data_IF_769695908068
#
_entry.id   IF_769695908068
#
_cell.length_a   1.000
_cell.length_b   1.000
_cell.length_c   1.000
_cell.angle_alpha   90.00
_cell.angle_beta   90.00
_cell.angle_gamma   90.00
#
_symmetry.space_group_name_H-M   'P 1'
#
loop_
_entity.id
_entity.type
_entity.pdbx_description
1 polymer ?
#
# COMPACT_ATOMS: atom_id res chain seq x y z
N UNK A 1 14.30 -1.80 86.05
CA UNK A 1 13.40 -1.54 84.86
C UNK A 1 13.43 -1.31 83.50
N UNK A 2 13.76 -2.72 82.95
CA UNK A 2 14.77 -2.75 81.44
C UNK A 2 13.31 -2.57 80.27
N UNK A 3 13.91 -0.88 79.57
CA UNK A 3 12.66 -1.25 78.52
C UNK A 3 12.79 -1.81 77.67
N UNK A 4 12.51 -2.41 76.85
CA UNK A 4 12.45 -3.31 75.53
C UNK A 4 11.92 -2.36 74.56
N UNK A 5 13.12 -1.84 73.36
CA UNK A 5 12.51 -1.05 72.28
C UNK A 5 12.61 -2.56 71.05
N UNK A 6 11.74 -2.60 71.04
CA UNK A 6 10.93 -3.47 70.05
C UNK A 6 11.38 -2.71 68.40
N UNK A 7 12.64 -2.53 67.61
CA UNK A 7 12.69 -2.28 66.20
C UNK A 7 11.72 -2.93 65.40
N UNK A 8 10.54 -2.83 64.63
CA UNK A 8 9.86 -3.13 63.53
C UNK A 8 10.61 -2.62 61.78
N UNK A 9 11.14 -3.57 61.62
CA UNK A 9 11.70 -3.20 60.01
C UNK A 9 10.54 -3.72 59.19
N UNK A 10 10.08 -2.07 58.62
CA UNK A 10 9.29 -2.31 57.60
C UNK A 10 10.27 -2.66 56.14
N UNK A 11 9.92 -4.22 55.84
CA UNK A 11 10.35 -4.36 54.68
C UNK A 11 9.94 -3.76 52.97
N UNK A 12 10.46 -2.84 52.56
CA UNK A 12 9.58 -2.36 51.48
C UNK A 12 9.47 -3.40 50.27
N UNK A 13 8.82 -3.96 50.28
CA UNK A 13 8.51 -4.70 48.72
C UNK A 13 8.86 -4.08 47.33
N UNK A 14 9.90 -3.69 46.73
CA UNK A 14 10.03 -3.37 45.39
C UNK A 14 9.39 -4.55 44.34
N UNK A 15 8.00 -3.89 44.17
CA UNK A 15 7.63 -5.03 43.12
C UNK A 15 8.22 -4.20 41.45
N UNK A 16 8.76 -4.83 41.01
CA UNK A 16 9.36 -4.90 39.65
C UNK A 16 8.22 -5.36 38.92
N UNK A 17 7.72 -4.24 38.28
CA UNK A 17 6.50 -4.64 37.09
C UNK A 17 7.40 -4.97 36.14
N UNK A 18 7.51 -6.35 35.43
CA UNK A 18 7.73 -6.56 34.14
C UNK A 18 6.82 -5.92 33.23
N UNK A 19 7.15 -4.85 32.61
CA UNK A 19 5.73 -4.92 31.61
C UNK A 19 6.71 -5.65 30.19
N UNK A 20 6.28 -6.65 29.98
CA UNK A 20 5.69 -7.84 28.59
C UNK A 20 5.36 -7.03 27.87
N UNK A 21 5.72 -6.12 26.85
CA UNK A 21 5.80 -5.92 25.51
C UNK A 21 5.46 -6.90 24.90
N UNK A 22 3.83 -6.58 24.18
CA UNK A 22 3.47 -8.13 23.05
C UNK A 22 4.70 -7.54 21.82
N UNK A 23 4.63 -8.49 21.07
CA UNK A 23 4.68 -8.09 19.46
C UNK A 23 3.67 -7.55 18.63
N UNK A 24 4.29 -6.15 18.31
CA UNK A 24 3.20 -5.73 17.50
C UNK A 24 3.49 -6.15 16.03
N UNK A 25 2.45 -7.34 15.80
CA UNK A 25 3.06 -8.14 14.60
C UNK A 25 2.56 -7.18 13.34
N UNK A 26 3.87 -6.77 12.80
CA UNK A 26 3.20 -5.97 11.33
C UNK A 26 2.89 -7.04 10.52
N UNK A 27 1.33 -6.95 10.55
CA UNK A 27 0.88 -7.26 9.29
C UNK A 27 1.34 -6.36 7.94
N UNK A 28 1.50 -7.99 7.55
CA UNK A 28 1.67 -7.56 5.78
C UNK A 28 0.79 -6.44 4.88
N UNK A 29 1.29 -5.51 4.41
CA UNK A 29 0.59 -3.91 3.48
C UNK A 29 -0.34 -5.12 2.98
N UNK A 30 -1.62 -4.73 2.91
CA UNK A 30 -2.64 -5.76 2.24
C UNK A 30 -2.25 -5.66 0.54
N UNK A 31 -2.37 -6.88 -0.21
CA UNK A 31 -2.20 -6.74 -1.41
C UNK A 31 -2.68 -6.14 -2.35
N UNK A 32 -3.78 -5.93 -1.96
CA UNK A 32 -5.21 -4.80 -2.85
C UNK A 32 -5.53 -3.92 -1.85
N UNK A 33 -5.90 -3.12 -2.75
CA UNK A 33 -7.10 -1.67 -1.94
C UNK A 33 -7.88 -1.52 -3.20
N UNK A 34 -9.03 -0.96 -2.38
CA UNK A 34 -10.37 -0.75 -2.88
C UNK A 34 -10.32 0.41 -3.88
N UNK A 35 -11.12 0.75 -4.66
CA UNK A 35 -10.75 1.68 -5.95
C UNK A 35 -11.26 2.93 -5.24
N UNK A 36 -11.86 3.19 -4.31
CA UNK A 36 -12.33 5.05 -3.79
C UNK A 36 -10.85 5.23 -3.15
N UNK A 37 -10.08 4.31 -2.27
CA UNK A 37 -9.02 4.56 -1.17
C UNK A 37 -8.43 4.95 -2.32
N UNK A 38 -8.11 3.49 -3.79
CA UNK A 38 -6.96 3.90 -4.74
C UNK A 38 -7.00 5.41 -5.20
N UNK A 39 -8.34 6.03 -5.93
CA UNK A 39 -8.47 7.50 -6.04
C UNK A 39 -8.33 7.96 -5.67
N UNK A 40 -8.27 8.08 -3.83
CA UNK A 40 -8.00 9.41 -3.15
C UNK A 40 -6.71 9.05 -2.62
N UNK A 41 -5.42 8.29 -2.87
CA UNK A 41 -4.43 8.31 -2.46
C UNK A 41 -4.12 9.06 -3.57
N UNK A 42 -4.40 8.70 -4.79
CA UNK A 42 -3.71 9.37 -6.23
C UNK A 42 -3.76 10.50 -6.58
N UNK A 43 -5.28 10.65 -5.96
CA UNK A 43 -5.48 12.43 -6.48
C UNK A 43 -4.76 12.90 -5.64
N UNK A 44 -4.64 12.71 -3.87
CA UNK A 44 -4.04 13.53 -3.18
C UNK A 44 -2.28 13.30 -3.02
N UNK A 45 -1.74 12.55 -4.30
CA UNK A 45 -0.50 12.28 -4.23
C UNK A 45 0.12 11.62 -3.07
N UNK A 46 -0.67 10.64 -2.47
CA UNK A 46 0.13 9.84 -1.49
C UNK A 46 0.40 8.37 -1.83
N UNK A 47 0.19 8.08 -2.55
CA UNK A 47 0.20 6.96 -4.17
C UNK A 47 0.38 7.01 -5.69
N UNK A 48 1.81 6.77 -6.24
CA UNK A 48 1.48 6.26 -7.95
C UNK A 48 0.71 5.80 -8.11
N UNK A 49 -0.27 6.21 -8.79
CA UNK A 49 -1.10 5.10 -9.44
C UNK A 49 -0.82 4.78 -11.14
N UNK A 50 -0.66 3.32 -11.58
CA UNK A 50 -0.09 2.84 -12.57
C UNK A 50 -1.18 2.17 -13.39
N UNK A 51 -1.48 2.52 -14.52
CA UNK A 51 -2.41 2.20 -15.40
C UNK A 51 -1.89 1.14 -16.38
N UNK A 52 -1.61 -0.21 -16.51
CA UNK A 52 -0.65 -0.63 -17.25
C UNK A 52 -2.04 -1.82 -18.33
N UNK A 53 -2.66 -0.99 -18.59
CA UNK A 53 -3.52 -0.82 -19.62
C UNK A 53 -3.06 -0.92 -21.17
N UNK A 54 -3.15 -1.17 -22.06
CA UNK A 54 -2.50 -1.50 -23.67
C UNK A 54 -3.28 0.25 -23.52
N UNK A 55 -2.62 0.56 -25.18
CA UNK A 55 -2.69 2.14 -25.73
C UNK A 55 -3.80 1.94 -25.86
N UNK A 56 -4.35 0.92 -26.44
CA UNK A 56 -6.09 1.07 -27.15
C UNK A 56 -7.10 0.90 -26.04
N UNK A 57 -6.58 0.74 -24.89
CA UNK A 57 -8.02 0.81 -23.74
C UNK A 57 -7.45 2.00 -22.76
N UNK A 58 -6.59 2.44 -23.21
CA UNK A 58 -6.43 4.26 -22.05
C UNK A 58 -6.66 4.90 -23.61
N UNK A 59 -6.66 4.88 -24.62
CA UNK A 59 -7.99 5.95 -25.52
C UNK A 59 -9.10 5.61 -24.78
N UNK A 60 -9.62 5.24 -24.50
CA UNK A 60 -11.39 4.74 -24.25
C UNK A 60 -11.50 5.75 -22.94
N UNK A 61 -9.82 6.76 -22.17
CA UNK A 61 -9.54 7.21 -20.87
C UNK A 61 -9.01 6.51 -20.04
N UNK A 62 -8.76 7.53 -18.97
CA UNK A 62 -7.72 6.91 -17.82
C UNK A 62 -7.97 8.07 -16.71
N UNK A 63 -7.59 7.33 -15.48
CA UNK A 63 -7.64 7.81 -14.22
C UNK A 63 -6.98 9.55 -14.42
N UNK A 64 -7.61 10.65 -13.60
CA UNK A 64 -6.40 11.89 -13.82
C UNK A 64 -4.92 11.48 -12.66
N UNK A 65 -3.67 11.51 -13.90
CA UNK A 65 -2.28 11.92 -13.30
C UNK A 65 -1.63 10.16 -13.02
N UNK A 66 -2.88 9.24 -13.81
CA UNK A 66 -1.77 8.03 -13.98
C UNK A 66 -1.01 7.66 -14.76
N UNK A 67 0.14 7.16 -14.44
CA UNK A 67 1.31 6.88 -15.01
C UNK A 67 0.63 5.71 -16.08
N UNK A 68 0.90 5.73 -17.54
CA UNK A 68 0.67 4.63 -18.46
C UNK A 68 1.89 4.18 -18.59
N UNK A 69 1.58 2.94 -18.44
CA UNK A 69 2.90 1.54 -18.51
C UNK A 69 2.48 0.69 -18.63
N UNK A 70 2.11 0.17 -20.21
CA UNK A 70 1.54 -0.89 -20.76
C UNK A 70 2.52 -2.02 -20.02
N UNK A 71 1.73 -3.31 -19.78
CA UNK A 71 1.89 -4.88 -19.15
C UNK A 71 2.95 -4.98 -19.95
N UNK A 72 2.97 -4.98 -21.01
CA UNK A 72 4.16 -5.84 -21.99
C UNK A 72 5.66 -4.85 -21.95
N UNK A 73 4.94 -3.22 -21.20
CA UNK A 73 6.67 -2.77 -21.40
C UNK A 73 7.07 -2.56 -20.20
N UNK A 74 6.47 -3.14 -19.50
CA UNK A 74 6.86 -2.92 -17.74
C UNK A 74 8.38 -3.48 -17.53
N UNK A 75 8.68 -4.37 -18.41
CA UNK A 75 10.22 -5.07 -17.99
C UNK A 75 11.23 -4.29 -18.47
N UNK A 76 10.97 -3.65 -19.90
CA UNK A 76 12.11 -2.47 -20.40
C UNK A 76 11.91 -1.27 -19.46
N UNK A 77 10.76 -1.14 -19.06
CA UNK A 77 10.66 0.61 -18.23
C UNK A 77 11.06 0.29 -16.78
N UNK A 78 10.89 -0.81 -16.13
CA UNK A 78 11.02 -1.69 -14.67
C UNK A 78 11.45 -0.49 -13.71
N UNK A 79 12.53 0.84 -14.10
CA UNK A 79 12.97 2.00 -13.23
C UNK A 79 12.07 3.10 -12.92
N UNK A 80 10.72 2.77 -13.78
CA UNK A 80 10.08 3.91 -13.06
C UNK A 80 9.29 3.26 -12.68
N UNK A 81 8.91 2.22 -11.87
CA UNK A 81 8.14 1.90 -11.05
C UNK A 81 9.29 2.00 -9.54
N UNK A 82 8.86 3.03 -9.06
CA UNK A 82 9.65 3.36 -7.56
C UNK A 82 9.84 1.69 -6.67
N UNK A 83 10.96 1.35 -6.18
CA UNK A 83 10.93 0.09 -4.92
C UNK A 83 11.22 1.13 -3.77
N UNK A 84 11.18 2.53 -3.61
CA UNK A 84 11.28 2.75 -2.32
C UNK A 84 9.73 2.38 -1.22
N UNK A 85 10.17 1.60 -0.06
CA UNK A 85 8.59 1.50 0.65
C UNK A 85 8.20 2.80 0.77
N UNK A 86 8.73 3.76 1.22
CA UNK A 86 8.30 5.21 1.28
C UNK A 86 7.06 5.73 0.51
N UNK A 87 7.00 5.11 -1.18
CA UNK A 87 6.65 5.72 -2.30
C UNK A 87 5.29 4.50 -2.25
N UNK A 88 4.32 4.56 -2.47
CA UNK A 88 3.53 3.27 -2.46
C UNK A 88 3.20 3.38 -4.02
N UNK A 89 2.98 2.83 -4.40
CA UNK A 89 2.93 2.17 -5.73
C UNK A 89 1.12 1.79 -5.90
N UNK A 90 0.40 1.89 -7.00
CA UNK A 90 -1.32 1.01 -6.60
C UNK A 90 -1.12 1.00 -8.39
N UNK A 91 -0.97 -0.20 -8.78
CA UNK A 91 -1.41 -0.98 -10.34
C UNK A 91 -2.79 -1.13 -10.28
N UNK A 92 -3.23 -0.70 -11.66
CA UNK A 92 -4.46 -1.13 -12.03
C UNK A 92 -4.98 -1.07 -13.51
N UNK A 93 -5.67 -2.06 -14.08
CA UNK A 93 -5.82 -2.58 -15.63
C UNK A 93 -7.38 -2.49 -15.84
N UNK A 94 -7.88 -3.03 -16.65
CA UNK A 94 -8.86 -2.95 -16.91
C UNK A 94 -10.39 -3.65 -15.78
N UNK A 95 -9.84 -5.35 -15.33
CA UNK A 95 -10.87 -5.69 -13.99
C UNK A 95 -9.55 -5.61 -12.93
N UNK A 96 -8.78 -6.50 -12.51
CA UNK A 96 -7.96 -6.64 -11.29
C UNK A 96 -6.62 -7.71 -12.02
N UNK A 97 -6.70 -8.53 -12.87
CA UNK A 97 -6.13 -9.77 -12.95
C UNK A 97 -4.89 -9.92 -13.70
N UNK A 98 -4.34 -8.57 -14.38
CA UNK A 98 -3.33 -8.31 -15.07
C UNK A 98 -2.42 -7.56 -14.00
N UNK A 99 -3.15 -6.80 -13.17
CA UNK A 99 -2.67 -6.01 -12.05
C UNK A 99 -2.39 -6.72 -11.18
N UNK A 100 -2.93 -7.76 -10.29
CA UNK A 100 -2.80 -8.90 -9.56
C UNK A 100 -1.38 -9.64 -10.26
N UNK A 101 -1.37 -10.08 -11.22
CA UNK A 101 -0.03 -11.00 -12.07
C UNK A 101 1.22 -10.17 -11.93
N UNK A 102 1.10 -8.93 -12.21
CA UNK A 102 2.51 -8.20 -12.24
C UNK A 102 2.88 -8.00 -10.61
N UNK A 103 1.33 -7.25 -9.73
CA UNK A 103 2.12 -7.44 -8.29
C UNK A 103 2.47 -8.72 -7.62
N UNK A 104 2.43 -9.29 -8.40
CA UNK A 104 2.72 -11.32 -7.63
C UNK A 104 4.58 -11.23 -7.97
N UNK A 105 4.70 -10.79 -9.63
CA UNK A 105 6.59 -10.84 -10.28
C UNK A 105 6.86 -9.72 -9.26
N UNK A 106 6.12 -7.96 -9.19
CA UNK A 106 6.81 -7.37 -8.78
C UNK A 106 7.89 -7.67 -7.16
N UNK A 107 6.55 -8.60 -6.37
CA UNK A 107 6.88 -8.60 -4.81
C UNK A 107 7.93 -10.03 -4.79
N UNK A 108 8.00 -10.86 -5.71
CA UNK A 108 8.78 -11.69 -6.50
C UNK A 108 10.17 -11.27 -6.70
N UNK A 109 10.48 -10.01 -6.46
CA UNK A 109 11.55 -9.06 -6.96
C UNK A 109 12.25 -7.86 -5.89
N UNK A 110 10.86 -7.92 -4.47
CA UNK A 110 11.38 -7.70 -3.37
C UNK A 110 10.75 -6.29 -3.43
N UNK A 111 9.72 -5.80 -4.12
CA UNK A 111 9.15 -4.52 -4.14
C UNK A 111 8.16 -4.61 -3.08
N UNK A 112 7.85 -4.15 -1.74
CA UNK A 112 6.86 -4.42 -1.32
C UNK A 112 6.08 -3.04 -0.90
N UNK A 113 5.80 -2.41 -1.69
CA UNK A 113 5.39 -0.77 -1.62
C UNK A 113 4.36 -0.81 -2.70
N UNK A 114 4.00 -2.12 -3.37
CA UNK A 114 3.29 -1.99 -4.25
C UNK A 114 1.89 -2.99 -4.00
N UNK A 115 0.33 -2.40 -4.48
CA UNK A 115 -0.42 -3.04 -4.33
C UNK A 115 -1.31 -3.09 -5.66
N UNK A 116 -2.25 -3.75 -5.73
CA UNK A 116 -3.10 -3.87 -7.24
C UNK A 116 -5.03 -3.03 -6.72
N UNK A 117 -5.66 -2.41 -7.32
CA UNK A 117 -6.43 -1.88 -7.48
C UNK A 117 -7.63 -3.41 -7.74
N UNK A 118 -8.70 -3.03 -7.04
CA UNK A 118 -9.71 -3.99 -7.22
C UNK A 118 -10.74 -3.15 -7.92
N UNK A 119 -11.73 -4.39 -8.59
CA UNK A 119 -12.59 -3.96 -9.99
C UNK A 119 -11.96 -3.35 -10.89
N UNK A 120 -10.62 -2.55 -10.76
CA UNK A 120 -9.62 -2.08 -11.74
C UNK A 120 -10.74 -1.05 -12.85
N UNK A 121 -10.57 -0.30 -14.16
CA UNK A 121 -10.80 0.92 -14.53
C UNK A 121 -12.52 0.11 -15.09
N UNK A 122 -12.85 -0.58 -15.77
CA UNK A 122 -14.56 -1.48 -15.75
C UNK A 122 -15.16 -0.55 -14.82
N UNK A 123 -15.12 -1.19 -13.50
CA UNK A 123 -15.49 -0.66 -12.35
C UNK A 123 -15.33 0.62 -12.24
N UNK A 124 -14.50 1.40 -12.44
CA UNK A 124 -14.40 2.56 -12.30
C UNK A 124 -15.20 3.38 -13.10
N UNK A 125 -15.20 3.31 -14.71
CA UNK A 125 -16.60 3.58 -15.41
C UNK A 125 -17.74 3.40 -14.78
N UNK A 126 -18.33 1.75 -14.64
CA UNK A 126 -19.32 1.35 -14.16
C UNK A 126 -19.80 3.17 -12.96
N UNK A 127 -19.40 3.21 -11.98
CA UNK A 127 -19.13 3.58 -10.99
C UNK A 127 -19.43 5.46 -11.30
N UNK A 128 -19.11 5.55 -12.74
CA UNK A 128 -18.75 6.89 -13.35
C UNK A 128 -18.14 7.96 -12.61
N UNK A 129 -17.13 7.37 -12.52
CA UNK A 129 -15.52 8.25 -11.29
C UNK A 129 -15.03 8.83 -12.65
N UNK A 130 -14.56 10.05 -12.68
CA UNK A 130 -14.10 10.33 -13.96
C UNK A 130 -12.89 10.38 -14.53
N UNK A 131 -12.85 10.28 -15.60
CA UNK A 131 -11.90 9.76 -17.08
C UNK A 131 -11.49 10.94 -17.29
N UNK A 132 -10.36 10.80 -17.64
CA UNK A 132 -9.38 11.92 -18.84
C UNK A 132 -9.06 11.20 -20.27
N UNK A 133 -8.95 12.53 -20.82
CA UNK A 133 -7.94 11.85 -22.18
C UNK A 133 -6.39 11.37 -22.22
N UNK A 134 -6.02 10.28 -22.40
CA UNK A 134 -4.82 10.35 -22.31
C UNK A 134 -3.37 11.97 -23.18
N UNK A 135 -2.77 11.82 -22.27
CA UNK A 135 -1.62 12.98 -22.70
C UNK A 135 -0.69 12.20 -23.69
N UNK A 136 -1.13 12.32 -25.37
CA UNK A 136 0.19 11.85 -26.23
C UNK A 136 1.27 12.38 -26.23
N UNK A 137 2.28 12.30 -25.62
CA UNK A 137 3.57 12.63 -25.63
C UNK A 137 4.17 12.17 -26.93
#
# INVERSE_FOLDING_TARGET
MTLLIRRSFLRLAVALGVTMALPVSASLPAERVGLEAARADAEAGRALLVDIREPYEHATGVARGAKLLPMREIGARLAEIPKDAAQPVLLICNTQNRSRAVWQALRERGYTNVRYVEGGMSEWARRGLPLVKPVVR
#
